data_IF_782868535328
#
_entry.id   IF_782868535328
#
_cell.length_a   1.000
_cell.length_b   1.000
_cell.length_c   1.000
_cell.angle_alpha   90.00
_cell.angle_beta   90.00
_cell.angle_gamma   90.00
#
_symmetry.space_group_name_H-M   'P 1'
#
loop_
_entity.id
_entity.type
_entity.pdbx_description
1 polymer ?
#
# COMPACT_ATOMS: atom_id res chain seq x y z
N UNK A 1 16.96 3.06 20.23
CA UNK A 1 16.56 3.28 19.14
C UNK A 1 15.32 3.11 18.95
N UNK A 2 14.24 4.00 18.83
CA UNK A 2 13.38 3.87 17.49
C UNK A 2 12.95 2.58 16.83
N UNK A 3 13.22 1.71 16.61
CA UNK A 3 12.91 0.85 15.21
C UNK A 3 11.98 1.38 14.20
N UNK A 4 12.96 1.88 13.46
CA UNK A 4 12.35 2.76 12.02
C UNK A 4 11.05 2.34 11.55
N UNK A 5 11.09 0.80 11.48
CA UNK A 5 10.13 0.00 10.80
C UNK A 5 8.97 -1.03 11.94
N UNK A 6 7.94 -0.93 11.35
CA UNK A 6 7.10 -1.55 12.06
C UNK A 6 6.82 -2.77 10.87
N UNK A 7 7.07 -4.00 11.58
CA UNK A 7 6.88 -5.34 10.70
C UNK A 7 5.90 -6.51 11.69
N UNK A 8 4.96 -7.22 10.96
CA UNK A 8 4.28 -7.65 11.66
C UNK A 8 4.68 -8.55 12.64
N UNK A 9 4.52 -8.79 13.67
CA UNK A 9 4.90 -9.97 14.66
C UNK A 9 4.85 -11.73 13.72
N UNK A 10 3.75 -11.51 13.13
CA UNK A 10 3.27 -12.97 12.09
C UNK A 10 3.76 -12.71 10.75
N UNK A 11 5.09 -11.68 10.49
CA UNK A 11 5.37 -12.19 8.77
C UNK A 11 6.06 -13.25 8.81
N UNK A 12 6.17 -14.27 9.21
CA UNK A 12 6.55 -15.50 8.89
C UNK A 12 5.14 -16.64 8.96
N UNK A 13 4.13 -15.78 9.41
CA UNK A 13 3.19 -16.91 9.29
C UNK A 13 2.68 -17.61 7.96
N UNK A 14 2.08 -18.55 7.87
CA UNK A 14 1.42 -19.58 6.85
C UNK A 14 0.23 -18.88 6.56
N UNK A 15 -0.48 -18.15 7.70
CA UNK A 15 -2.01 -18.11 7.51
C UNK A 15 -2.32 -16.63 7.38
N UNK A 16 -1.52 -15.79 8.01
CA UNK A 16 -2.01 -14.50 8.07
C UNK A 16 -1.20 -13.32 6.90
N UNK A 17 -2.20 -12.71 6.46
CA UNK A 17 -1.04 -11.83 5.30
C UNK A 17 -1.40 -10.85 6.00
N UNK A 18 -0.23 -9.95 5.80
CA UNK A 18 0.74 -8.66 6.66
C UNK A 18 0.22 -7.40 5.09
N UNK A 19 -0.50 -6.47 5.90
CA UNK A 19 -0.75 -5.35 4.91
C UNK A 19 0.25 -3.85 5.56
N UNK A 20 0.35 -2.98 4.77
CA UNK A 20 1.02 -2.07 5.28
C UNK A 20 0.80 -1.13 4.10
N UNK A 21 0.94 0.07 5.21
CA UNK A 21 1.04 1.33 4.28
C UNK A 21 2.46 1.91 4.55
N UNK A 22 3.23 2.32 3.20
CA UNK A 22 5.00 2.30 2.99
C UNK A 22 4.88 3.47 2.14
N UNK A 23 5.77 4.42 2.66
CA UNK A 23 6.37 5.75 2.30
C UNK A 23 7.67 5.61 2.33
N UNK A 24 7.95 6.92 0.83
CA UNK A 24 9.42 7.28 0.56
C UNK A 24 9.10 8.20 0.21
N UNK A 25 10.06 9.61 0.51
CA UNK A 25 10.35 10.87 -0.05
C UNK A 25 12.08 11.06 -0.29
N UNK A 26 12.26 12.01 -1.51
CA UNK A 26 12.92 12.34 -2.22
C UNK A 26 13.73 13.57 -1.50
N UNK A 27 15.31 12.96 -0.69
CA UNK A 27 16.12 14.14 -0.66
C UNK A 27 15.86 15.83 -0.69
N UNK A 28 15.93 16.76 0.41
CA UNK A 28 15.53 17.94 0.12
C UNK A 28 13.99 18.09 -0.42
N UNK A 29 13.24 17.14 0.38
CA UNK A 29 11.91 17.18 -0.17
C UNK A 29 11.99 17.96 -1.78
N UNK A 30 13.02 17.62 -2.71
CA UNK A 30 12.91 18.44 -3.73
C UNK A 30 11.55 17.52 -4.47
N UNK A 31 11.04 18.62 -5.62
CA UNK A 31 9.94 17.95 -6.50
C UNK A 31 10.99 17.29 -8.08
N UNK A 32 11.10 15.90 -7.67
CA UNK A 32 12.38 15.33 -8.50
C UNK A 32 11.24 14.69 -9.44
N UNK A 33 10.38 14.70 -10.01
CA UNK A 33 9.74 13.13 -10.60
C UNK A 33 8.44 14.17 -11.14
N UNK A 34 8.46 14.14 -12.75
CA UNK A 34 7.93 14.64 -13.72
C UNK A 34 7.31 13.34 -14.44
N UNK A 35 6.09 13.02 -15.31
CA UNK A 35 5.76 11.96 -15.70
C UNK A 35 6.63 10.48 -16.43
N UNK A 36 7.47 10.94 -16.47
CA UNK A 36 8.86 9.61 -16.90
C UNK A 36 8.98 9.14 -15.57
N UNK A 37 9.05 9.97 -14.75
CA UNK A 37 9.71 9.25 -13.25
C UNK A 37 8.49 8.09 -12.70
N UNK A 38 7.50 9.11 -12.97
CA UNK A 38 6.57 8.27 -11.85
C UNK A 38 5.67 6.98 -13.19
N UNK A 39 6.14 6.86 -14.57
CA UNK A 39 5.86 6.01 -14.93
C UNK A 39 6.74 4.76 -14.78
N UNK A 40 8.25 5.41 -14.82
CA UNK A 40 9.77 4.36 -14.42
C UNK A 40 8.87 3.77 -13.20
N UNK A 41 8.84 4.71 -11.90
CA UNK A 41 8.47 4.22 -10.93
C UNK A 41 7.44 3.21 -10.54
N UNK A 42 5.86 3.37 -11.62
CA UNK A 42 5.10 2.19 -11.74
C UNK A 42 5.12 0.86 -12.40
N UNK A 43 6.12 0.99 -13.46
CA UNK A 43 6.64 0.06 -13.89
C UNK A 43 7.86 -1.07 -12.95
N UNK A 44 8.81 -0.33 -12.33
CA UNK A 44 9.35 -0.91 -11.41
C UNK A 44 8.80 -1.35 -9.93
N UNK A 45 7.50 -0.84 -9.58
CA UNK A 45 6.70 -1.47 -8.77
C UNK A 45 5.99 -2.41 -8.70
N UNK A 46 5.40 -2.80 -10.44
CA UNK A 46 5.17 -4.10 -11.32
C UNK A 46 5.62 -5.31 -11.27
N UNK A 47 7.21 -4.62 -11.31
CA UNK A 47 8.32 -5.56 -11.71
C UNK A 47 8.66 -6.34 -10.44
N UNK A 48 8.71 -5.44 -9.47
CA UNK A 48 9.02 -6.20 -7.94
C UNK A 48 7.10 -7.08 -7.56
N UNK A 49 6.27 -6.44 -7.97
CA UNK A 49 4.96 -7.11 -7.65
C UNK A 49 5.04 -8.58 -8.19
N UNK A 50 5.64 -8.71 -9.46
CA UNK A 50 5.43 -10.15 -10.36
C UNK A 50 6.61 -10.86 -9.94
N UNK A 51 7.44 -10.34 -9.18
CA UNK A 51 9.32 -10.98 -8.64
C UNK A 51 8.81 -11.69 -7.00
N UNK A 52 8.69 -10.88 -6.10
CA UNK A 52 7.89 -11.05 -4.73
C UNK A 52 7.14 -12.34 -4.49
N UNK A 53 6.06 -11.63 -5.67
CA UNK A 53 4.48 -12.12 -4.89
C UNK A 53 3.89 -11.29 -3.70
N UNK A 54 4.35 -10.25 -3.71
CA UNK A 54 4.33 -9.40 -2.66
C UNK A 54 2.66 -8.32 -3.57
N UNK A 55 1.84 -8.05 -3.19
CA UNK A 55 0.28 -7.61 -3.81
C UNK A 55 0.18 -5.97 -3.61
N UNK A 56 0.18 -5.15 -4.61
CA UNK A 56 0.18 -4.07 -4.49
C UNK A 56 -1.39 -3.66 -4.27
N UNK A 57 -2.23 -3.36 -3.13
CA UNK A 57 -3.10 -3.23 -2.88
C UNK A 57 -3.80 -1.93 -3.29
N UNK A 58 -2.88 -1.05 -3.53
CA UNK A 58 -3.59 0.68 -4.00
C UNK A 58 -1.59 1.60 -3.67
N UNK A 59 -1.85 2.82 -4.42
CA UNK A 59 -0.43 3.53 -4.61
C UNK A 59 -1.07 4.48 -5.10
N UNK A 60 0.17 5.63 -4.82
CA UNK A 60 -0.30 6.84 -5.08
C UNK A 60 1.17 7.61 -5.78
N UNK A 61 1.52 8.00 -6.88
CA UNK A 61 3.03 8.65 -6.80
C UNK A 61 3.39 9.81 -6.97
N UNK A 62 3.62 10.73 -6.10
CA UNK A 62 3.93 11.89 -6.06
C UNK A 62 4.83 12.94 -7.05
N UNK A 63 4.97 14.04 -7.01
CA UNK A 63 6.05 14.53 -7.31
C UNK A 63 7.55 14.93 -6.67
N UNK A 64 7.52 13.98 -5.63
CA UNK A 64 8.55 13.88 -4.24
C UNK A 64 8.63 12.65 -3.43
N UNK A 65 7.35 11.94 -3.62
CA UNK A 65 7.23 11.11 -2.59
C UNK A 65 6.62 9.95 -3.17
N UNK A 66 6.12 9.05 -2.74
CA UNK A 66 5.19 7.73 -2.97
C UNK A 66 4.18 7.05 -1.86
N UNK A 67 3.43 6.55 -2.10
CA UNK A 67 2.39 5.91 -0.79
C UNK A 67 1.73 4.63 -1.64
N UNK A 68 2.18 3.77 -1.08
CA UNK A 68 2.20 2.45 -0.81
C UNK A 68 1.45 1.53 0.08
N UNK A 69 0.35 0.60 -0.89
CA UNK A 69 -0.47 -0.29 0.56
C UNK A 69 -0.11 -1.71 -0.21
N UNK A 70 0.41 -2.06 0.52
CA UNK A 70 1.16 -3.51 0.29
C UNK A 70 0.76 -4.78 1.03
N UNK A 71 0.36 -5.48 0.36
CA UNK A 71 -0.15 -6.91 1.37
C UNK A 71 1.25 -7.87 0.68
N UNK A 72 1.64 -8.55 1.66
CA UNK A 72 2.42 -9.56 2.04
C UNK A 72 2.06 -10.71 2.43
N UNK A 73 1.91 -11.33 1.37
CA UNK A 73 0.82 -12.97 1.52
C UNK A 73 2.00 -13.67 2.07
N UNK A 74 1.47 -15.04 3.33
CA UNK A 74 2.00 -15.94 3.92
C UNK A 74 2.56 -16.90 2.65
N UNK A 75 4.08 -17.11 2.57
CA UNK A 75 4.61 -18.07 1.98
C UNK A 75 4.25 -19.52 1.98
N UNK A 76 3.88 -20.28 1.11
CA UNK A 76 2.91 -21.34 1.10
C UNK A 76 4.04 -22.36 1.99
N UNK A 77 3.16 -23.15 3.05
CA UNK A 77 3.91 -24.21 3.64
C UNK A 77 5.07 -25.00 2.61
N UNK A 78 4.41 -25.91 1.88
CA UNK A 78 4.77 -26.19 0.68
C UNK A 78 6.35 -25.49 -0.37
N UNK A 79 6.17 -24.50 -0.13
CA UNK A 79 7.07 -23.00 -0.66
C UNK A 79 6.51 -23.18 -2.41
N UNK A 80 6.91 -22.92 -3.12
CA UNK A 80 6.76 -22.41 -4.56
C UNK A 80 7.03 -23.65 -5.37
N UNK A 81 5.98 -23.77 -6.12
CA UNK A 81 5.90 -24.79 -7.02
C UNK A 81 6.91 -24.65 -8.18
N UNK A 82 7.79 -25.51 -9.02
CA UNK A 82 8.61 -24.46 -9.86
C UNK A 82 8.32 -23.37 -10.82
N UNK A 83 7.20 -24.14 -11.28
CA UNK A 83 6.15 -23.06 -12.71
C UNK A 83 6.20 -21.80 -11.86
N UNK A 84 5.88 -21.47 -10.68
CA UNK A 84 5.85 -20.22 -10.09
C UNK A 84 6.53 -19.66 -9.77
N UNK A 85 7.77 -20.39 -9.30
CA UNK A 85 9.43 -19.87 -8.69
C UNK A 85 10.15 -19.49 -10.21
N UNK A 86 10.15 -20.05 -11.70
CA UNK A 86 10.46 -19.45 -12.73
C UNK A 86 9.37 -18.44 -13.25
N UNK A 87 8.35 -18.65 -13.40
CA UNK A 87 7.96 -17.15 -13.76
C UNK A 87 7.87 -15.74 -13.31
N UNK A 88 7.74 -16.16 -11.48
CA UNK A 88 8.77 -14.56 -10.62
C UNK A 88 10.01 -14.61 -11.34
N UNK A 89 11.26 -15.48 -11.05
CA UNK A 89 12.31 -15.03 -11.84
C UNK A 89 12.52 -14.15 -12.91
N UNK A 90 11.67 -14.61 -14.49
CA UNK A 90 11.37 -13.86 -15.48
C UNK A 90 11.25 -12.17 -15.47
N UNK A 91 10.45 -12.00 -14.09
CA UNK A 91 9.94 -10.55 -13.88
C UNK A 91 11.71 -9.65 -13.67
N UNK A 92 12.59 -10.36 -13.95
CA UNK A 92 13.95 -10.01 -13.09
C UNK A 92 15.09 -10.33 -13.69
N UNK A 93 15.16 -11.37 -14.23
CA UNK A 93 16.12 -11.86 -14.75
C UNK A 93 15.41 -12.07 -16.58
N UNK A 94 17.00 -12.36 -16.93
CA UNK A 94 17.19 -12.70 -18.18
C UNK A 94 16.63 -13.71 -18.57
N UNK A 95 15.75 -14.16 -19.86
CA UNK A 95 15.35 -15.82 -20.07
C UNK A 95 16.26 -16.89 -20.01
N UNK A 96 17.53 -16.46 -20.54
CA UNK A 96 18.85 -17.21 -20.41
C UNK A 96 19.18 -17.61 -19.11
N UNK A 97 19.01 -16.49 -18.16
CA UNK A 97 19.10 -16.80 -16.51
C UNK A 97 17.92 -17.88 -15.98
N UNK A 98 16.80 -17.47 -16.20
CA UNK A 98 15.30 -18.23 -16.12
C UNK A 98 15.85 -20.27 -16.23
N UNK A 99 16.32 -20.03 -17.62
CA UNK A 99 16.28 -21.56 -18.36
C UNK A 99 17.66 -22.01 -18.16
N UNK A 100 18.45 -21.29 -17.53
CA UNK A 100 19.31 -21.83 -16.83
C UNK A 100 19.04 -22.62 -15.82
N UNK A 101 18.68 -21.61 -14.62
CA UNK A 101 18.05 -22.16 -13.21
C UNK A 101 17.33 -23.27 -13.12
N UNK A 102 16.34 -23.10 -14.49
CA UNK A 102 15.21 -24.14 -14.85
C UNK A 102 15.65 -25.75 -14.69
N UNK A 103 17.02 -25.72 -15.64
CA UNK A 103 17.90 -26.80 -15.61
C UNK A 103 18.28 -27.41 -14.77
N UNK A 104 19.25 -26.77 -13.86
CA UNK A 104 19.37 -27.15 -12.68
C UNK A 104 18.25 -27.92 -11.64
N UNK A 105 17.28 -26.62 -11.77
CA UNK A 105 16.19 -27.17 -10.68
C UNK A 105 15.36 -28.64 -11.55
N UNK A 106 15.57 -28.98 -12.86
CA UNK A 106 14.92 -30.42 -13.47
C UNK A 106 16.07 -31.36 -13.26
N UNK A 107 17.36 -31.07 -13.21
CA UNK A 107 18.02 -32.10 -13.14
C UNK A 107 18.78 -32.55 -11.67
N UNK A 108 18.59 -31.76 -10.60
CA UNK A 108 18.18 -31.97 -9.50
C UNK A 108 17.24 -32.97 -8.72
N UNK A 109 15.66 -32.52 -9.50
CA UNK A 109 14.79 -32.88 -9.04
C UNK A 109 14.37 -34.57 -9.45
N UNK A 110 15.23 -35.00 -10.69
CA UNK A 110 15.36 -36.42 -11.53
C UNK A 110 16.42 -36.83 -10.66
N UNK A 111 17.33 -36.42 -10.40
CA UNK A 111 18.06 -37.59 -9.33
C UNK A 111 17.38 -37.80 -7.46
N UNK A 112 16.52 -36.38 -7.15
CA UNK A 112 16.18 -36.46 -6.22
C UNK A 112 16.97 -35.70 -5.02
N UNK A 113 17.79 -34.91 -5.59
CA UNK A 113 18.84 -34.09 -4.58
C UNK A 113 17.70 -33.13 -4.60
N UNK A 114 17.04 -33.33 -3.22
CA UNK A 114 16.12 -32.18 -2.47
C UNK A 114 17.48 -31.42 -1.70
N UNK A 115 18.68 -31.16 -1.18
CA UNK A 115 19.29 -30.45 -0.41
C UNK A 115 19.67 -29.28 -1.92
N UNK A 116 20.25 -29.66 -2.86
CA UNK A 116 20.16 -28.91 -4.04
C UNK A 116 19.39 -28.05 -4.55
N UNK A 117 17.96 -28.69 -4.70
CA UNK A 117 16.96 -27.85 -4.92
C UNK A 117 16.63 -26.79 -3.82
N UNK A 118 16.71 -27.30 -2.36
CA UNK A 118 16.50 -25.94 -1.47
C UNK A 118 17.90 -24.77 -1.60
N UNK A 119 18.67 -25.28 -2.08
CA UNK A 119 19.99 -24.52 -2.39
C UNK A 119 19.60 -23.29 -3.44
N UNK A 120 19.06 -24.02 -4.54
CA UNK A 120 18.87 -23.02 -5.75
C UNK A 120 17.53 -21.97 -5.48
N UNK A 121 16.67 -22.83 -4.58
CA UNK A 121 15.27 -22.24 -4.48
C UNK A 121 15.61 -21.01 -3.53
N UNK A 122 16.76 -21.43 -3.16
CA UNK A 122 16.82 -20.39 -1.60
C UNK A 122 17.36 -19.73 -1.85
N UNK A 123 18.58 -19.40 -2.85
CA UNK A 123 19.06 -17.88 -3.32
C UNK A 123 18.34 -16.63 -4.09
N UNK A 124 17.03 -17.16 -4.42
CA UNK A 124 16.33 -16.08 -4.76
C UNK A 124 15.25 -15.92 -3.89
N UNK A 125 14.76 -17.17 -3.31
CA UNK A 125 12.92 -17.61 -2.80
C UNK A 125 13.07 -16.24 -1.36
N UNK A 126 14.43 -16.10 -0.72
CA UNK A 126 15.01 -15.22 0.56
C UNK A 126 13.96 -13.83 0.30
N UNK A 127 13.70 -13.21 -1.36
CA UNK A 127 12.96 -12.06 -1.64
C UNK A 127 11.68 -12.25 -1.80
N UNK A 128 11.13 -13.29 -1.87
CA UNK A 128 9.60 -13.48 -2.53
C UNK A 128 9.13 -13.47 -0.87
N UNK A 129 7.52 -12.98 -1.00
CA UNK A 129 6.88 -12.46 0.42
C UNK A 129 7.82 -12.25 1.46
N UNK A 130 8.57 -11.42 0.68
CA UNK A 130 9.40 -10.18 2.19
C UNK A 130 9.06 -8.91 1.71
N UNK A 131 8.85 -8.04 2.84
CA UNK A 131 8.51 -6.32 2.78
C UNK A 131 9.80 -5.98 2.20
N UNK A 132 10.77 -5.87 3.08
CA UNK A 132 11.97 -5.41 2.94
C UNK A 132 12.79 -5.46 1.60
N UNK A 133 12.76 -6.81 1.11
CA UNK A 133 13.25 -7.18 -0.32
C UNK A 133 12.33 -6.92 -1.38
N UNK A 134 10.97 -6.30 -1.55
CA UNK A 134 10.05 -5.77 -2.21
C UNK A 134 10.90 -4.23 -2.06
N UNK A 135 10.83 -3.49 -1.19
CA UNK A 135 11.38 -2.36 -1.18
C UNK A 135 12.75 -2.24 -1.46
N UNK A 136 13.58 -2.35 -0.75
CA UNK A 136 14.94 -2.52 -1.20
C UNK A 136 14.73 -2.70 -2.61
N UNK A 137 14.24 -3.49 -3.49
CA UNK A 137 14.32 -3.87 -4.58
C UNK A 137 14.03 -2.94 -5.74
N UNK A 138 12.94 -2.26 -5.04
CA UNK A 138 12.33 -1.43 -5.67
C UNK A 138 12.55 0.24 -5.95
N UNK A 139 13.17 0.74 -5.18
CA UNK A 139 14.15 1.82 -4.39
C UNK A 139 15.54 1.84 -5.37
N UNK A 140 16.05 0.94 -4.72
CA UNK A 140 17.81 0.81 -5.81
C UNK A 140 17.28 0.82 -7.04
N UNK A 141 16.02 -0.17 -7.79
CA UNK A 141 16.12 -0.12 -9.36
C UNK A 141 15.83 1.05 -9.99
N UNK A 142 14.87 2.05 -8.91
CA UNK A 142 14.59 3.06 -9.45
C UNK A 142 15.30 4.29 -9.15
N UNK A 143 16.29 4.31 -7.97
CA UNK A 143 17.51 4.97 -7.46
C UNK A 143 18.34 5.44 -8.70
N UNK A 144 19.03 4.13 -9.41
CA UNK A 144 19.83 3.35 -10.28
C UNK A 144 19.14 4.45 -11.59
N UNK A 145 18.16 4.00 -12.29
CA UNK A 145 17.91 4.32 -13.17
C UNK A 145 17.64 6.01 -13.35
N UNK A 146 16.66 7.00 -12.12
CA UNK A 146 16.66 7.96 -11.99
C UNK A 146 18.39 8.63 -11.90
N UNK A 147 19.18 7.87 -11.65
CA UNK A 147 21.03 8.85 -11.31
C UNK A 147 20.99 8.79 -12.50
N UNK A 148 21.24 7.80 -13.33
CA UNK A 148 22.09 7.32 -14.56
C UNK A 148 21.18 8.48 -15.65
N UNK A 149 19.63 8.55 -15.83
CA UNK A 149 18.92 9.46 -16.25
C UNK A 149 19.18 11.10 -16.41
N UNK A 150 19.82 11.42 -15.16
CA UNK A 150 20.17 12.55 -14.48
C UNK A 150 21.71 12.97 -14.72
N UNK A 151 22.38 12.02 -14.57
CA UNK A 151 23.65 12.32 -14.92
C UNK A 151 24.43 12.47 -13.68
N UNK A 152 23.40 11.92 -12.62
CA UNK A 152 23.94 11.94 -11.13
C UNK A 152 24.48 10.95 -10.24
N UNK A 153 25.21 11.01 -9.48
CA UNK A 153 25.44 10.53 -8.46
C UNK A 153 25.01 10.26 -7.04
N UNK A 154 24.94 9.39 -6.16
CA UNK A 154 24.35 9.78 -4.77
C UNK A 154 23.11 8.96 -4.32
N UNK A 155 22.36 9.74 -3.03
CA UNK A 155 21.29 9.46 -2.63
C UNK A 155 20.01 9.70 -3.03
N UNK A 156 19.51 8.75 -3.51
CA UNK A 156 17.73 9.88 -3.80
C UNK A 156 16.69 9.88 -2.60
N UNK A 157 16.65 8.87 -1.68
CA UNK A 157 16.02 8.74 -0.99
C UNK A 157 16.16 8.97 0.84
N UNK A 158 15.03 10.36 1.28
CA UNK A 158 16.07 10.49 2.82
C UNK A 158 16.17 9.75 3.18
N UNK A 159 15.47 8.41 3.77
CA UNK A 159 15.41 7.52 4.25
C UNK A 159 15.23 6.04 3.81
N UNK A 160 15.02 4.65 4.52
CA UNK A 160 14.86 3.63 3.68
C UNK A 160 13.10 3.69 3.15
N UNK A 161 12.01 3.58 3.76
CA UNK A 161 11.00 3.55 3.60
C UNK A 161 10.68 4.05 5.62
N UNK A 162 9.07 4.15 5.23
CA UNK A 162 8.36 4.45 6.63
C UNK A 162 7.40 2.92 6.56
N UNK A 163 7.19 2.04 7.60
CA UNK A 163 5.72 1.39 7.29
C UNK A 163 5.37 1.48 8.47
N UNK A 164 3.43 1.78 7.98
CA UNK A 164 2.82 1.40 9.14
C UNK A 164 2.35 -0.04 8.83
N UNK A 165 1.71 -0.44 10.09
CA UNK A 165 0.90 -1.85 10.04
C UNK A 165 -0.62 -1.79 9.64
N UNK A 166 -1.21 -2.08 8.95
CA UNK A 166 -2.89 -1.82 8.70
C UNK A 166 -3.58 -3.38 9.03
N UNK A 167 -4.42 -3.40 9.67
CA UNK A 167 -5.70 -4.33 9.80
C UNK A 167 -6.11 -4.61 8.35
N UNK A 168 -6.97 -5.76 8.00
CA UNK A 168 -7.45 -5.47 6.94
C UNK A 168 -8.90 -5.06 6.99
N UNK A 169 -9.87 -5.56 5.88
CA UNK A 169 -11.32 -4.46 6.48
C UNK A 169 -11.75 -3.24 6.55
N UNK A 170 -11.86 -2.46 7.96
CA UNK A 170 -11.84 -0.93 7.76
C UNK A 170 -10.40 -0.40 7.51
N UNK A 171 -9.60 -0.80 8.18
CA UNK A 171 -8.40 0.00 8.19
C UNK A 171 -7.75 -0.40 6.59
N UNK A 172 -7.89 -1.16 5.94
CA UNK A 172 -7.13 -1.44 4.80
C UNK A 172 -8.15 -0.97 3.69
N UNK A 173 -9.19 -0.84 3.31
CA UNK A 173 -10.05 0.22 2.60
C UNK A 173 -9.92 1.80 2.23
N UNK A 174 -10.03 2.04 4.13
CA UNK A 174 -9.91 3.63 4.62
C UNK A 174 -8.50 4.06 3.75
N UNK A 175 -7.28 3.25 4.28
CA UNK A 175 -6.05 3.41 3.98
C UNK A 175 -5.35 3.65 2.55
N UNK A 176 -6.44 2.49 1.68
CA UNK A 176 -6.41 2.61 0.04
C UNK A 176 -7.06 3.90 -0.36
N UNK A 177 -8.28 4.27 0.16
CA UNK A 177 -8.76 5.51 -0.50
C UNK A 177 -8.05 6.77 0.04
N UNK A 178 -7.37 6.92 0.97
CA UNK A 178 -6.58 8.08 1.50
C UNK A 178 -5.43 8.28 0.54
N UNK A 179 -4.56 7.16 -0.03
CA UNK A 179 -3.50 7.04 -1.07
C UNK A 179 -4.10 7.55 -2.07
N UNK A 180 -5.06 7.11 -2.79
CA UNK A 180 -6.12 8.14 -3.97
C UNK A 180 -6.88 8.86 -4.11
N UNK A 181 -6.33 9.27 -2.63
CA UNK A 181 -6.76 10.91 -2.94
C UNK A 181 -6.05 12.09 -2.37
N UNK A 182 -4.33 11.46 -2.27
CA UNK A 182 -3.44 12.03 -2.31
C UNK A 182 -3.28 13.48 -3.23
N UNK A 183 -3.70 13.06 -4.95
CA UNK A 183 -3.38 14.41 -5.58
C UNK A 183 -4.06 15.13 -5.50
N UNK A 184 -5.62 14.81 -5.85
CA UNK A 184 -6.93 15.65 -4.90
C UNK A 184 -6.49 16.96 -3.83
N UNK A 185 -5.79 15.94 -2.86
CA UNK A 185 -5.48 16.78 -1.89
C UNK A 185 -4.07 17.91 -2.10
N UNK A 186 -3.25 17.50 -2.60
CA UNK A 186 -2.03 18.16 -2.73
C UNK A 186 -2.66 19.56 -4.01
N UNK A 187 -3.59 19.13 -4.39
CA UNK A 187 -4.33 20.49 -5.46
C UNK A 187 -3.97 20.37 -6.68
N UNK A 188 -3.45 18.98 -7.11
CA UNK A 188 -3.24 18.63 -8.42
C UNK A 188 -3.93 18.07 -9.32
N UNK A 189 -4.77 17.53 -8.97
CA UNK A 189 -6.35 17.58 -9.98
C UNK A 189 -7.64 17.39 -8.71
N UNK A 190 -9.06 17.64 -9.64
CA UNK A 190 -9.96 17.67 -9.05
C UNK A 190 -10.85 16.13 -8.41
N UNK A 191 -10.65 15.27 -9.62
CA UNK A 191 -10.95 13.86 -9.09
C UNK A 191 -9.45 13.20 -9.21
N UNK A 192 -9.79 12.15 -8.14
CA UNK A 192 -8.86 11.01 -8.23
C UNK A 192 -8.48 10.42 -9.51
N UNK A 193 -9.44 9.95 -10.39
CA UNK A 193 -9.79 9.80 -11.36
C UNK A 193 -8.84 9.99 -12.41
N UNK A 194 -8.32 11.60 -12.83
CA UNK A 194 -7.81 12.46 -13.80
C UNK A 194 -6.09 11.95 -13.15
N UNK A 195 -5.98 11.44 -12.24
CA UNK A 195 -4.64 11.09 -11.75
C UNK A 195 -3.59 9.83 -12.07
N UNK A 196 -3.20 10.08 -13.34
CA UNK A 196 -2.93 8.38 -13.91
C UNK A 196 -2.03 7.53 -13.04
N UNK A 197 -1.29 8.49 -12.17
CA UNK A 197 0.02 7.48 -11.38
C UNK A 197 -0.73 7.24 -9.72
N UNK A 198 -2.00 6.37 -10.07
CA UNK A 198 -2.79 6.35 -9.06
C UNK A 198 -3.26 4.98 -9.18
N UNK A 199 -3.69 4.44 -8.27
CA UNK A 199 -4.77 2.59 -8.46
C UNK A 199 -5.88 2.94 -9.14
N UNK A 200 -6.17 4.21 -8.10
CA UNK A 200 -8.16 4.39 -8.75
C UNK A 200 -7.96 4.77 -10.41
N UNK A 201 -7.25 5.88 -10.71
CA UNK A 201 -7.20 5.81 -12.35
C UNK A 201 -7.01 4.58 -12.79
N UNK A 202 -5.70 4.07 -12.69
CA UNK A 202 -5.24 3.03 -13.28
C UNK A 202 -6.72 1.80 -13.62
N UNK A 203 -7.59 1.41 -11.85
CA UNK A 203 -8.18 0.65 -12.15
C UNK A 203 -9.40 1.29 -13.49
N UNK A 204 -10.00 2.76 -12.90
CA UNK A 204 -10.85 3.14 -13.98
C UNK A 204 -10.47 2.71 -15.38
N UNK A 205 -9.16 2.94 -15.53
CA UNK A 205 -8.67 2.76 -17.06
C UNK A 205 -9.01 1.92 -17.88
N UNK A 206 -9.10 0.60 -16.99
CA UNK A 206 -8.79 -0.88 -17.00
C UNK A 206 -8.20 -1.91 -16.75
N UNK A 207 -6.91 -0.75 -15.65
CA UNK A 207 -6.05 -1.65 -15.76
C UNK A 207 -6.14 -3.02 -14.71
N UNK A 208 -5.72 -4.38 -14.97
CA UNK A 208 -6.79 -5.33 -14.21
C UNK A 208 -5.58 -5.37 -13.11
N UNK A 209 -4.30 -5.20 -12.77
CA UNK A 209 -3.88 -5.03 -11.44
C UNK A 209 -4.34 -4.13 -10.49
N UNK A 210 -4.63 -3.17 -10.41
CA UNK A 210 -5.28 -1.80 -9.81
C UNK A 210 -6.47 -2.63 -9.32
N UNK A 211 -7.16 -3.09 -10.27
CA UNK A 211 -9.03 -3.21 -9.76
C UNK A 211 -8.58 -4.92 -9.39
N UNK A 212 -8.01 -5.69 -9.16
CA UNK A 212 -7.36 -7.06 -8.38
C UNK A 212 -6.84 -6.45 -7.26
N UNK A 213 -6.03 -5.57 -6.84
CA UNK A 213 -5.59 -4.58 -5.66
C UNK A 213 -6.61 -3.75 -4.91
N UNK A 214 -7.27 -2.88 -5.56
CA UNK A 214 -8.42 -2.55 -4.87
C UNK A 214 -9.84 -3.26 -4.45
N UNK A 215 -9.86 -4.70 -5.41
CA UNK A 215 -10.94 -5.47 -4.58
C UNK A 215 -10.42 -6.11 -3.16
N UNK A 216 -8.73 -6.43 -3.29
CA UNK A 216 -8.31 -7.10 -1.59
C UNK A 216 -8.54 -5.97 -0.81
N UNK A 217 -8.27 -5.08 -0.95
CA UNK A 217 -8.13 -3.61 -0.01
C UNK A 217 -9.84 -3.29 0.45
N UNK A 218 -10.92 -3.83 -0.13
CA UNK A 218 -11.74 -3.81 0.25
C UNK A 218 -12.60 -5.16 0.93
N UNK A 219 -12.18 -6.17 0.24
CA UNK A 219 -12.98 -7.73 0.52
C UNK A 219 -12.13 -8.56 0.86
N UNK A 220 -10.24 -8.30 1.02
CA UNK A 220 -9.45 -9.48 1.15
C UNK A 220 -10.05 -10.20 2.58
N UNK A 221 -10.51 -8.89 3.62
CA UNK A 221 -11.33 -9.68 4.99
C UNK A 221 -12.11 -10.85 4.66
N UNK A 222 -13.13 -11.00 3.67
CA UNK A 222 -13.99 -11.71 3.55
C UNK A 222 -13.96 -12.95 2.29
N UNK A 223 -12.53 -12.93 2.41
CA UNK A 223 -11.64 -13.73 1.47
C UNK A 223 -11.78 -13.66 0.14
N UNK A 224 -11.83 -12.66 -0.33
CA UNK A 224 -11.86 -12.79 -1.80
C UNK A 224 -10.45 -13.28 -2.32
N UNK A 225 -10.36 -13.60 -3.16
CA UNK A 225 -8.94 -13.34 -3.56
C UNK A 225 -8.61 -12.16 -4.54
N UNK A 226 -9.67 -11.48 -4.99
CA UNK A 226 -9.07 -9.93 -5.59
C UNK A 226 -8.80 -10.20 -6.99
N UNK A 227 -10.13 -10.41 -7.90
CA UNK A 227 -9.96 -10.76 -9.15
C UNK A 227 -10.51 -9.26 -9.89
N UNK A 228 -10.03 -9.05 -10.94
CA UNK A 228 -10.53 -7.37 -12.02
C UNK A 228 -11.88 -8.00 -12.00
N UNK A 229 -12.41 -8.79 -12.27
CA UNK A 229 -13.56 -9.11 -13.41
C UNK A 229 -15.34 -9.07 -11.74
N UNK A 230 -14.37 -8.49 -9.91
CA UNK A 230 -15.07 -8.33 -9.19
C UNK A 230 -15.51 -7.01 -9.16
N UNK A 231 -14.23 -6.14 -9.49
CA UNK A 231 -14.54 -4.80 -9.87
C UNK A 231 -15.32 -4.20 -10.64
N UNK A 232 -15.91 -4.89 -11.90
CA UNK A 232 -16.80 -4.43 -12.52
C UNK A 232 -17.87 -5.20 -11.86
N UNK A 233 -17.93 -6.03 -12.01
CA UNK A 233 -19.35 -7.15 -11.96
C UNK A 233 -20.20 -7.29 -10.60
N UNK A 234 -19.30 -6.77 -9.48
CA UNK A 234 -19.99 -6.51 -7.67
C UNK A 234 -20.38 -5.36 -7.24
N UNK A 235 -20.25 -4.27 -8.12
CA UNK A 235 -20.74 -3.04 -7.52
C UNK A 235 -19.49 -2.51 -6.57
N UNK A 236 -18.81 -3.30 -6.46
CA UNK A 236 -17.38 -2.87 -5.34
C UNK A 236 -16.65 -1.46 -6.25
N UNK A 237 -16.38 -1.08 -7.43
CA UNK A 237 -16.00 0.12 -8.68
C UNK A 237 -17.65 1.75 -7.86
N UNK A 238 -18.58 1.22 -7.70
CA UNK A 238 -19.18 2.16 -7.12
C UNK A 238 -19.19 2.21 -5.58
N UNK A 239 -19.27 1.27 -4.76
CA UNK A 239 -18.97 1.50 -3.56
C UNK A 239 -17.24 2.30 -3.44
N UNK A 240 -16.17 1.47 -3.87
CA UNK A 240 -15.03 2.55 -3.80
C UNK A 240 -15.26 4.07 -4.42
N UNK A 241 -15.90 4.03 -5.33
CA UNK A 241 -16.18 5.40 -5.76
C UNK A 241 -17.03 6.44 -4.82
N UNK A 242 -18.00 5.99 -4.17
CA UNK A 242 -18.79 6.41 -2.97
C UNK A 242 -17.71 6.82 -1.79
N UNK A 243 -16.41 6.22 -1.83
CA UNK A 243 -15.90 6.07 -0.33
C UNK A 243 -14.98 7.28 -0.30
N UNK A 244 -14.24 7.67 -2.10
CA UNK A 244 -13.73 8.52 -2.45
C UNK A 244 -14.93 10.18 -2.53
N UNK A 245 -15.93 10.20 -3.08
CA UNK A 245 -16.32 11.07 -2.90
C UNK A 245 -17.06 11.60 -2.08
N UNK A 246 -17.36 11.06 -0.64
CA UNK A 246 -18.46 11.23 0.17
C UNK A 246 -18.18 12.72 0.89
N UNK A 247 -17.17 13.77 0.26
CA UNK A 247 -17.73 14.96 -0.08
C UNK A 247 -16.26 15.68 -0.04
N UNK A 248 -15.09 14.98 -1.90
CA UNK A 248 -14.87 16.37 -2.43
C UNK A 248 -15.50 17.46 -2.35
N UNK A 249 -16.11 18.32 -2.21
CA UNK A 249 -16.97 19.12 -2.39
C UNK A 249 -15.92 20.77 -1.78
N UNK A 250 -16.13 21.51 -3.58
CA UNK A 250 -15.12 22.18 -3.16
C UNK A 250 -16.13 23.41 -2.06
N UNK A 251 -15.37 24.17 -0.58
CA UNK A 251 -15.92 24.87 0.07
C UNK A 251 -15.49 26.41 -0.29
N UNK A 252 -16.84 26.69 -0.73
CA UNK A 252 -16.55 28.55 -0.73
C UNK A 252 -17.19 28.69 0.83
N UNK A 253 -16.11 30.09 0.45
CA UNK A 253 -16.25 30.82 2.17
C UNK A 253 -16.92 32.53 1.58
N UNK A 254 -17.58 33.24 1.67
CA UNK A 254 -17.95 34.57 1.26
C UNK A 254 -17.67 34.32 -0.50
N UNK A 255 -17.93 33.33 -1.30
CA UNK A 255 -18.25 33.45 -2.92
C UNK A 255 -16.50 32.98 -3.27
N UNK A 256 -15.50 32.82 -2.50
CA UNK A 256 -14.37 32.46 -2.51
C UNK A 256 -14.29 31.25 -2.43
N UNK A 257 -13.58 30.41 -3.18
CA UNK A 257 -12.87 28.83 -3.47
C UNK A 257 -12.12 28.60 -1.73
N UNK A 258 -12.15 28.73 -0.79
CA UNK A 258 -11.37 28.16 0.22
C UNK A 258 -10.20 26.62 -0.22
N UNK A 259 -11.23 26.08 -0.50
CA UNK A 259 -10.64 24.63 -1.30
C UNK A 259 -11.36 23.79 -1.84
N UNK A 260 -10.48 23.89 -3.32
CA UNK A 260 -10.80 23.27 -4.50
C UNK A 260 -11.56 21.49 -4.20
N UNK A 261 -12.60 21.22 -5.26
CA UNK A 261 -12.93 20.49 -4.67
C UNK A 261 -14.28 19.89 -6.15
N UNK A 262 -14.96 18.94 -6.50
CA UNK A 262 -15.64 18.03 -7.37
C UNK A 262 -16.90 18.94 -6.69
N UNK A 263 -17.97 19.12 -7.88
CA UNK A 263 -19.31 20.05 -8.00
C UNK A 263 -19.68 19.45 -7.11
N UNK A 264 -20.54 20.24 -5.75
CA UNK A 264 -21.74 19.90 -5.35
C UNK A 264 -22.72 19.09 -5.28
N UNK A 265 -23.59 19.44 -6.54
CA UNK A 265 -24.69 18.92 -7.11
C UNK A 265 -24.12 17.44 -7.33
N UNK A 266 -22.77 17.07 -8.44
CA UNK A 266 -22.38 15.39 -8.51
C UNK A 266 -22.39 14.42 -7.34
N UNK A 267 -21.96 14.95 -6.32
CA UNK A 267 -22.03 14.69 -4.74
C UNK A 267 -23.11 14.33 -4.18
N UNK A 268 -24.24 14.85 -4.21
CA UNK A 268 -25.30 15.08 -3.19
C UNK A 268 -26.15 14.13 -3.96
N UNK A 269 -26.17 13.82 -5.22
CA UNK A 269 -26.95 12.78 -6.09
C UNK A 269 -26.99 11.64 -6.01
N UNK A 270 -24.94 11.11 -5.96
CA UNK A 270 -24.32 9.96 -5.83
C UNK A 270 -24.59 9.22 -3.96
N UNK A 271 -24.83 10.11 -3.40
CA UNK A 271 -24.87 9.88 -1.89
C UNK A 271 -26.45 9.43 -1.57
N UNK A 272 -27.18 10.31 -2.49
CA UNK A 272 -28.75 10.09 -2.46
C UNK A 272 -28.84 8.08 -2.85
N UNK A 273 -28.12 7.83 -3.81
CA UNK A 273 -28.26 6.71 -3.91
C UNK A 273 -28.01 5.35 -2.86
N UNK A 274 -27.31 5.73 -1.52
CA UNK A 274 -26.53 4.63 -1.31
C UNK A 274 -27.08 5.00 0.70
N UNK A 275 -28.47 5.37 0.78
CA UNK A 275 -28.85 4.78 2.70
C UNK A 275 -28.38 3.75 3.08
N UNK A 276 -28.19 2.93 2.44
CA UNK A 276 -27.61 1.48 3.67
C UNK A 276 -26.62 1.25 4.14
N UNK A 277 -25.26 2.36 4.50
CA UNK A 277 -23.99 2.49 5.01
C UNK A 277 -23.99 3.54 5.94
N UNK A 278 -24.50 4.55 7.23
CA UNK A 278 -24.03 5.45 8.10
C UNK A 278 -22.21 5.73 8.37
N UNK A 279 -22.00 4.26 8.08
CA UNK A 279 -20.26 3.86 8.34
C UNK A 279 -19.11 4.31 7.21
N UNK A 280 -19.25 4.41 6.24
CA UNK A 280 -18.76 4.60 4.87
C UNK A 280 -18.70 6.38 4.76
N UNK A 281 -20.28 6.79 5.27
CA UNK A 281 -20.21 8.46 5.17
C UNK A 281 -18.70 9.06 6.15
N UNK A 282 -18.24 7.87 7.20
CA UNK A 282 -17.52 8.70 8.07
C UNK A 282 -15.96 8.69 7.61
N UNK A 283 -15.56 7.63 6.84
CA UNK A 283 -14.86 7.13 5.89
C UNK A 283 -14.53 8.45 5.49
N UNK A 284 -15.18 9.17 4.25
CA UNK A 284 -15.18 9.91 3.81
C UNK A 284 -14.92 11.32 4.10
N UNK A 285 -15.21 11.39 5.25
CA UNK A 285 -14.91 13.04 5.98
C UNK A 285 -13.54 12.92 6.31
N UNK A 286 -13.13 12.13 6.45
CA UNK A 286 -11.75 11.99 7.48
C UNK A 286 -10.70 11.97 6.18
N UNK A 287 -10.54 11.31 4.96
CA UNK A 287 -9.67 10.91 3.56
C UNK A 287 -9.52 12.14 3.57
N UNK A 288 -10.09 13.64 3.83
CA UNK A 288 -10.08 14.51 3.17
C UNK A 288 -8.75 15.58 3.96
N UNK A 289 -8.44 15.17 5.13
CA UNK A 289 -7.64 15.67 5.69
C UNK A 289 -6.42 15.12 5.30
N UNK A 290 -5.16 15.75 5.82
CA UNK A 290 -3.45 15.24 6.35
C UNK A 290 -3.67 14.38 7.36
N UNK A 291 -4.11 13.17 7.62
CA UNK A 291 -4.59 12.46 8.60
C UNK A 291 -3.48 11.69 9.07
N UNK A 292 -2.39 12.53 9.88
CA UNK A 292 -0.64 12.38 10.34
C UNK A 292 -1.11 10.55 10.83
N UNK A 293 -1.90 10.13 11.43
CA UNK A 293 -1.95 8.35 11.50
C UNK A 293 -1.82 8.02 10.63
N UNK A 294 -2.18 8.36 9.51
CA UNK A 294 -2.08 6.97 8.44
C UNK A 294 -0.62 7.27 7.86
N UNK A 295 0.61 8.10 8.13
CA UNK A 295 1.85 8.48 7.74
C UNK A 295 2.48 7.83 8.80
N UNK A 296 2.43 8.55 10.13
CA UNK A 296 3.85 8.56 11.11
C UNK A 296 2.96 7.65 12.08
N UNK A 297 1.84 6.64 12.00
CA UNK A 297 1.12 5.56 12.24
C UNK A 297 2.30 4.86 12.74
N UNK A 298 2.34 3.73 14.04
CA UNK A 298 3.24 2.29 13.73
C UNK A 298 2.09 0.90 13.28
N UNK A 299 1.09 1.25 13.58
CA UNK A 299 -0.25 0.18 13.78
C UNK A 299 -1.59 1.03 13.84
N UNK A 300 -2.20 0.53 12.73
CA UNK A 300 -4.29 1.07 12.65
C UNK A 300 -4.73 -0.29 12.34
N UNK A 301 -5.53 -0.28 13.17
CA UNK A 301 -6.95 -1.25 13.19
C UNK A 301 -8.04 -1.12 13.99
N UNK A 302 -9.03 -1.99 13.99
CA UNK A 302 -9.33 -2.22 15.29
C UNK A 302 -8.83 -2.64 16.73
N UNK A 303 -9.46 -1.98 17.45
CA UNK A 303 -8.64 -1.95 19.33
C UNK A 303 -8.12 -3.58 19.20
N UNK A 304 -8.99 -4.64 19.27
CA UNK A 304 -8.26 -6.16 19.35
C UNK A 304 -7.03 -6.22 18.73
N UNK A 305 -7.17 -5.64 17.29
CA UNK A 305 -5.56 -5.82 16.51
C UNK A 305 -4.47 -5.10 17.08
N UNK A 306 -4.75 -3.93 17.53
CA UNK A 306 -4.21 -2.93 17.95
C UNK A 306 -3.55 -3.01 19.57
N UNK A 307 -4.16 -4.05 20.20
CA UNK A 307 -3.69 -4.41 20.92
C UNK A 307 -3.15 -5.79 21.23
N UNK A 308 -3.11 -6.60 19.86
CA UNK A 308 -2.59 -7.87 19.78
C UNK A 308 -1.29 -7.91 19.45
N UNK A 309 -1.11 -6.88 18.16
CA UNK A 309 0.44 -6.44 18.18
C UNK A 309 1.16 -5.80 19.48
N UNK A 310 0.33 -4.95 20.34
CA UNK A 310 1.27 -4.04 21.44
C UNK A 310 2.01 -5.49 22.26
N UNK A 311 1.07 -6.53 22.14
CA UNK A 311 1.38 -7.55 23.41
C UNK A 311 2.49 -8.45 22.49
N UNK A 312 2.30 -8.48 21.22
CA UNK A 312 3.34 -9.62 20.45
C UNK A 312 4.76 -8.65 19.80
N UNK A 313 4.63 -7.32 20.42
CA UNK A 313 5.85 -6.24 19.83
C UNK A 313 5.84 -5.64 21.52
N UNK A 314 5.73 -6.22 23.00
CA UNK A 314 5.81 -5.65 23.89
C UNK A 314 7.06 -5.00 24.34
N UNK A 315 8.31 -4.74 23.68
CA UNK A 315 9.65 -4.56 23.25
C UNK A 315 9.82 -3.28 23.09
N UNK A 316 8.96 -2.90 22.05
CA UNK A 316 8.82 -1.62 21.24
C UNK A 316 8.24 -0.36 21.97
N UNK A 317 7.70 -0.76 23.19
CA UNK A 317 7.08 0.61 23.97
C UNK A 317 7.13 0.46 25.21
N UNK A 318 6.91 1.90 26.06
CA UNK A 318 7.75 1.97 26.84
C UNK A 318 7.22 0.95 27.93
N UNK A 319 7.89 1.06 29.51
CA UNK A 319 7.58 0.28 30.33
C UNK A 319 5.84 0.78 31.20
N UNK A 320 5.95 1.73 30.95
CA UNK A 320 4.79 2.14 31.76
C UNK A 320 3.71 2.29 30.75
N UNK A 321 3.53 1.44 29.72
CA UNK A 321 2.07 1.56 28.77
C UNK A 321 1.45 0.09 29.23
N UNK A 322 0.13 0.36 29.28
CA UNK A 322 -0.51 -0.94 29.34
C UNK A 322 -1.34 -1.64 29.05
N UNK A 323 -1.53 -0.55 27.72
CA UNK A 323 -1.98 -1.29 26.43
C UNK A 323 -1.62 -0.33 25.17
N UNK A 324 -2.33 -1.06 24.00
CA UNK A 324 -1.52 -0.69 22.40
C UNK A 324 -2.47 0.51 22.41
N UNK A 325 -3.68 0.46 21.74
CA UNK A 325 -4.65 0.96 21.45
C UNK A 325 -5.29 2.15 22.07
N UNK A 326 -4.94 3.11 21.03
CA UNK A 326 -5.09 4.89 21.31
C UNK A 326 -6.06 5.15 20.69
N UNK A 327 -7.12 6.15 21.08
CA UNK A 327 -7.80 6.84 20.33
C UNK A 327 -7.68 7.66 19.16
N UNK A 328 -7.73 7.68 17.84
CA UNK A 328 -7.32 8.85 17.35
C UNK A 328 -7.98 10.14 17.12
N UNK A 329 -7.27 11.21 17.47
CA UNK A 329 -7.25 12.65 17.63
C UNK A 329 -7.67 13.28 16.48
N UNK A 330 -8.10 14.60 16.20
CA UNK A 330 -8.19 15.50 15.06
C UNK A 330 -9.40 14.57 14.02
N UNK A 331 -9.00 15.09 12.82
CA UNK A 331 -10.06 14.34 11.69
C UNK A 331 -10.38 13.13 12.10
N UNK A 332 -9.59 12.07 12.92
CA UNK A 332 -9.81 10.81 13.19
C UNK A 332 -10.76 10.18 14.22
N UNK A 333 -11.18 11.59 14.93
CA UNK A 333 -12.03 11.19 15.60
C UNK A 333 -13.62 10.58 15.58
N UNK A 334 -14.29 11.35 14.30
CA UNK A 334 -15.07 10.58 13.88
C UNK A 334 -15.03 8.84 13.19
N UNK A 335 -14.05 8.46 13.52
CA UNK A 335 -13.95 7.24 13.29
C UNK A 335 -13.44 6.37 14.50
N UNK A 336 -13.60 7.31 15.73
CA UNK A 336 -13.39 6.47 17.04
C UNK A 336 -14.43 5.42 17.04
N UNK A 337 -14.22 4.37 17.55
CA UNK A 337 -14.43 2.80 17.27
C UNK A 337 -14.31 2.07 16.92
N UNK A 338 -14.40 2.24 15.30
CA UNK A 338 -13.78 1.49 13.92
C UNK A 338 -12.24 1.50 13.80
N UNK A 339 -11.92 2.70 14.18
CA UNK A 339 -10.25 2.55 13.88
C UNK A 339 -9.54 3.25 14.97
N UNK A 340 -8.37 2.38 15.50
CA UNK A 340 -7.28 2.90 16.98
C UNK A 340 -5.82 2.82 16.20
N UNK A 341 -4.89 3.63 17.07
CA UNK A 341 -3.36 3.33 16.57
C UNK A 341 -2.42 2.85 17.60
N UNK A 342 -1.64 2.72 17.45
CA UNK A 342 -0.47 2.23 18.41
C UNK A 342 0.71 3.20 18.63
N UNK A 343 0.38 4.64 18.36
CA UNK A 343 1.02 5.80 18.71
C UNK A 343 0.26 6.44 19.06
N UNK A 344 0.34 7.40 20.47
CA UNK A 344 -0.27 8.70 20.90
C UNK A 344 0.57 9.61 20.09
N UNK A 345 -0.09 10.63 19.08
CA UNK A 345 0.58 11.66 18.74
C UNK A 345 0.81 12.90 20.10
N UNK A 346 1.83 13.50 20.06
CA UNK A 346 2.15 14.61 20.76
C UNK A 346 1.66 15.75 20.34
N UNK A 347 0.72 16.37 20.29
CA UNK A 347 -0.33 17.34 19.92
C UNK A 347 0.75 19.09 19.79
N UNK A 348 0.50 19.46 18.71
CA UNK A 348 1.18 20.55 18.18
C UNK A 348 2.48 20.38 17.22
N UNK A 349 2.70 19.56 16.61
CA UNK A 349 3.45 19.30 15.65
C UNK A 349 3.07 19.28 14.28
N UNK A 350 2.39 20.43 13.99
CA UNK A 350 2.43 20.45 12.70
C UNK A 350 3.32 20.06 11.36
N UNK A 351 3.09 19.16 10.26
CA UNK A 351 3.67 18.96 9.26
C UNK A 351 3.68 20.09 8.17
#
# INVERSE_FOLDING_TARGET
MAKARWIAPWKDSQEKPAIYHLISRVVDRRMAFGPEEREKFCMFMRMMENFTGCRVLSYCMMSNHFHLLLEVPPMPAEGLSDEVFLRRLGALYSKARVDAVAGSLRAARKVGDQAEVERIVGQYAYRMHDLSEFMKGLLQRFSHWFNRSQGRTGRLWEQRFKSVLVEDGVAARTMAAYIDLNPVRAGICKDPADYRWSSYAEAVAGGKRARAGLVRALRGHEGNVGTARAWAQGGLAKEYRVILLGKGVEVKVDGKVRRKGMKREVAEKELQAMEARKRDVSISKLIRHRVRYFSDGAVIGGRGFVDEVFRDCRDRFGQNRKTGARKPRGALAALSGDIWSARDLRVGIET
#
